data_IF_474836137170
#
_entry.id   IF_474836137170
#
_cell.length_a   1.000
_cell.length_b   1.000
_cell.length_c   1.000
_cell.angle_alpha   90.00
_cell.angle_beta   90.00
_cell.angle_gamma   90.00
#
_symmetry.space_group_name_H-M   'P 1'
#
loop_
_entity.id
_entity.type
_entity.pdbx_description
1 polymer ?
#
# COMPACT_ATOMS: atom_id res chain seq x y z
N UNK A 1 7.61 33.82 -32.52
CA UNK A 1 7.86 34.31 -30.99
C UNK A 1 7.13 33.06 -30.57
N UNK A 2 7.83 32.17 -30.45
CA UNK A 2 7.49 30.66 -29.00
C UNK A 2 7.32 30.95 -27.94
N UNK A 3 7.06 30.43 -27.10
CA UNK A 3 7.00 30.74 -25.78
C UNK A 3 7.56 29.54 -25.02
N UNK A 4 9.10 30.23 -24.22
CA UNK A 4 9.74 29.16 -23.64
C UNK A 4 8.68 28.56 -21.95
N UNK A 5 8.61 27.35 -22.39
CA UNK A 5 8.08 27.07 -20.94
C UNK A 5 9.18 26.44 -20.22
N UNK A 6 9.27 27.24 -19.10
CA UNK A 6 10.35 26.93 -18.02
C UNK A 6 10.00 25.87 -17.15
N UNK A 7 10.44 24.60 -16.84
CA UNK A 7 10.45 23.85 -15.92
C UNK A 7 10.48 23.97 -14.51
N UNK A 8 9.73 23.91 -13.86
CA UNK A 8 10.42 23.94 -12.22
C UNK A 8 10.97 23.26 -11.33
N UNK A 9 12.28 23.84 -11.02
CA UNK A 9 12.95 23.01 -10.15
C UNK A 9 12.38 22.09 -9.60
N UNK A 10 13.50 21.08 -9.36
CA UNK A 10 13.18 19.56 -8.56
C UNK A 10 13.08 20.44 -7.17
N UNK A 11 11.84 19.92 -6.25
CA UNK A 11 11.99 20.30 -4.99
C UNK A 11 12.92 18.86 -4.21
N UNK A 12 13.63 19.57 -3.34
CA UNK A 12 14.39 19.15 -2.68
C UNK A 12 13.20 18.34 -1.63
N UNK A 13 13.39 17.02 -1.93
CA UNK A 13 12.10 16.23 -0.39
C UNK A 13 13.37 16.15 0.79
N UNK A 14 13.75 16.71 1.95
CA UNK A 14 13.90 15.84 3.10
C UNK A 14 13.25 15.33 4.00
N UNK A 15 13.27 14.23 4.63
CA UNK A 15 12.96 13.26 4.87
C UNK A 15 12.36 14.14 6.18
N UNK A 16 11.41 15.18 6.46
CA UNK A 16 10.78 15.49 7.80
C UNK A 16 10.63 14.27 8.86
N UNK A 17 11.27 14.28 9.41
CA UNK A 17 10.67 13.02 10.57
C UNK A 17 9.28 13.90 11.31
N UNK A 18 8.12 14.08 11.07
CA UNK A 18 6.80 14.21 11.79
C UNK A 18 6.88 14.07 12.83
N UNK A 19 7.07 15.54 13.93
CA UNK A 19 6.91 15.17 15.45
C UNK A 19 5.56 13.96 15.83
N UNK A 20 5.65 13.26 17.09
CA UNK A 20 4.65 13.23 17.73
C UNK A 20 4.01 13.76 17.99
N UNK A 21 2.49 14.20 17.28
CA UNK A 21 1.68 14.94 17.79
C UNK A 21 0.10 13.80 18.09
N UNK A 22 -0.06 13.89 19.18
CA UNK A 22 -0.63 13.31 19.53
C UNK A 22 -1.73 12.85 18.76
N UNK A 23 -2.37 11.86 18.80
CA UNK A 23 -3.22 11.01 17.97
C UNK A 23 -4.53 11.91 17.76
N UNK A 24 -5.21 12.61 17.02
CA UNK A 24 -6.62 13.28 16.86
C UNK A 24 -7.73 12.05 17.64
N UNK A 25 -7.92 13.05 18.63
CA UNK A 25 -9.56 11.84 19.16
C UNK A 25 -10.54 11.73 18.29
N UNK A 26 -10.21 10.21 17.93
CA UNK A 26 -11.80 9.44 16.78
C UNK A 26 -12.96 10.40 17.46
N UNK A 27 -13.92 11.05 16.50
CA UNK A 27 -15.17 10.94 16.85
C UNK A 27 -15.33 9.94 17.60
N UNK A 28 -16.66 9.91 18.66
CA UNK A 28 -16.85 9.13 19.15
C UNK A 28 -18.11 8.68 18.32
N UNK A 29 -18.20 7.47 17.58
CA UNK A 29 -20.10 6.67 17.04
C UNK A 29 -20.48 6.58 18.19
N UNK A 30 -21.12 6.57 18.68
CA UNK A 30 -22.27 6.51 19.19
C UNK A 30 -23.19 5.42 18.86
N UNK A 31 -22.52 4.07 17.88
CA UNK A 31 -23.08 2.98 18.09
C UNK A 31 -22.32 1.81 18.36
N UNK A 32 -23.04 0.99 18.81
CA UNK A 32 -22.71 -0.62 19.80
C UNK A 32 -21.96 -1.63 19.14
N UNK A 33 -21.11 -0.45 17.85
CA UNK A 33 -20.34 -1.51 17.08
C UNK A 33 -18.61 -2.16 17.72
N UNK A 34 -19.09 -3.10 18.51
CA UNK A 34 -17.97 -3.86 18.93
C UNK A 34 -17.16 -4.00 17.27
N UNK A 35 -16.16 -4.24 17.13
CA UNK A 35 -15.03 -4.57 15.61
C UNK A 35 -15.52 -6.23 16.10
N UNK A 36 -16.28 -6.59 14.44
CA UNK A 36 -16.13 -7.68 14.25
C UNK A 36 -15.12 -8.55 14.86
N UNK A 37 -13.94 -8.16 14.43
CA UNK A 37 -12.88 -8.61 15.04
C UNK A 37 -12.14 -8.17 16.62
N UNK A 38 -12.07 -8.70 17.70
CA UNK A 38 -11.33 -7.61 18.69
C UNK A 38 -9.92 -7.06 18.14
N UNK A 39 -9.73 -5.86 19.12
CA UNK A 39 -8.60 -5.28 18.44
C UNK A 39 -7.50 -6.15 19.73
N UNK A 40 -7.26 -6.52 18.84
CA UNK A 40 -5.72 -7.57 18.97
C UNK A 40 -4.69 -7.10 20.21
N UNK A 41 -4.34 -7.51 21.10
CA UNK A 41 -3.22 -7.34 21.74
C UNK A 41 -2.52 -8.72 21.23
N UNK A 42 -1.52 -8.25 19.76
CA UNK A 42 -1.22 -9.80 19.28
C UNK A 42 0.53 -9.35 19.16
N UNK A 43 0.83 -10.58 19.59
CA UNK A 43 2.42 -10.82 19.73
C UNK A 43 3.26 -10.46 18.40
N UNK A 44 2.70 -10.54 17.40
CA UNK A 44 3.32 -10.36 15.56
C UNK A 44 3.35 -8.78 15.61
N UNK A 45 3.61 -8.91 13.98
CA UNK A 45 4.44 -7.59 13.58
C UNK A 45 3.27 -7.57 12.43
N UNK A 46 2.67 -6.80 12.05
CA UNK A 46 2.12 -6.63 10.11
C UNK A 46 2.93 -5.38 10.04
N UNK A 47 3.43 -5.33 8.94
CA UNK A 47 4.36 -4.75 7.87
C UNK A 47 3.83 -4.66 6.43
N UNK A 48 3.32 -3.39 6.30
CA UNK A 48 3.11 -3.23 4.94
C UNK A 48 3.87 -2.26 4.26
N UNK A 49 3.73 -2.82 2.97
CA UNK A 49 4.48 -2.03 2.18
C UNK A 49 3.41 -1.46 0.72
N UNK A 50 3.43 -0.25 0.35
CA UNK A 50 2.15 0.31 -0.63
C UNK A 50 2.94 1.27 -1.49
N UNK A 51 2.21 1.93 -2.28
CA UNK A 51 2.49 2.85 -3.28
C UNK A 51 2.31 2.30 -5.07
N UNK A 52 2.36 3.13 -5.96
CA UNK A 52 1.74 2.65 -7.07
C UNK A 52 2.58 1.30 -7.91
N UNK A 53 1.93 1.05 -8.95
CA UNK A 53 2.63 -0.21 -9.90
C UNK A 53 3.78 0.52 -10.52
N UNK A 54 4.83 0.17 -9.98
CA UNK A 54 6.61 0.53 -10.67
C UNK A 54 7.27 1.20 -9.85
N UNK A 55 6.90 1.59 -8.29
CA UNK A 55 7.59 1.68 -7.53
C UNK A 55 8.96 1.54 -7.07
N UNK A 56 8.33 -0.34 -7.35
CA UNK A 56 9.98 -1.02 -6.33
C UNK A 56 9.41 -1.82 -5.64
N UNK A 57 8.62 -1.73 -5.10
CA UNK A 57 8.26 -2.65 -3.84
C UNK A 57 8.46 -4.00 -3.70
N UNK A 58 8.06 -4.80 -4.49
CA UNK A 58 8.17 -6.23 -4.37
C UNK A 58 9.20 -6.85 -4.29
N UNK A 59 10.20 -5.30 -4.99
CA UNK A 59 12.03 -5.95 -4.79
C UNK A 59 12.46 -5.38 -3.20
N UNK A 60 12.08 -4.43 -2.93
CA UNK A 60 12.37 -4.26 -1.46
C UNK A 60 11.56 -5.10 -0.49
N UNK A 61 9.91 -5.25 -0.85
CA UNK A 61 9.71 -6.42 0.33
C UNK A 61 10.61 -7.74 0.25
N UNK A 62 11.31 -8.15 -0.93
CA UNK A 62 12.04 -9.45 -0.85
C UNK A 62 13.31 -8.62 -0.02
N UNK A 63 13.82 -8.05 -0.34
CA UNK A 63 14.94 -7.98 0.48
C UNK A 63 14.62 -7.52 2.17
N UNK A 64 13.35 -6.98 2.45
CA UNK A 64 13.28 -7.02 3.75
C UNK A 64 12.65 -8.67 4.55
N UNK A 65 11.87 -9.25 3.57
CA UNK A 65 11.74 -10.66 4.57
C UNK A 65 13.26 -11.50 4.52
N UNK A 66 13.96 -11.24 3.51
CA UNK A 66 15.40 -11.65 3.97
C UNK A 66 16.28 -11.56 4.88
N UNK A 67 16.29 -10.11 5.07
CA UNK A 67 16.65 -9.38 6.12
C UNK A 67 16.07 -9.92 7.82
N UNK A 68 15.12 -9.68 7.80
CA UNK A 68 14.19 -10.43 8.66
C UNK A 68 14.13 -11.87 9.16
N UNK A 69 14.44 -12.51 8.32
CA UNK A 69 14.80 -13.96 8.30
C UNK A 69 15.87 -14.20 8.84
N UNK A 70 17.06 -13.98 8.47
CA UNK A 70 18.53 -13.52 8.18
C UNK A 70 18.77 -13.51 9.99
N UNK A 71 17.92 -12.49 10.46
CA UNK A 71 17.78 -12.07 11.71
C UNK A 71 17.26 -13.11 12.93
N UNK A 72 16.93 -14.30 11.84
CA UNK A 72 16.48 -15.30 13.07
C UNK A 72 14.30 -15.27 13.13
N UNK A 73 13.96 -14.27 12.49
CA UNK A 73 12.57 -14.19 12.61
C UNK A 73 11.74 -14.94 11.18
N UNK A 74 10.79 -15.36 12.28
CA UNK A 74 9.53 -15.96 10.92
C UNK A 74 8.77 -14.95 10.49
N UNK A 75 8.59 -15.27 9.16
CA UNK A 75 8.09 -13.97 8.22
C UNK A 75 6.68 -14.88 7.15
N UNK A 76 5.86 -14.62 7.59
CA UNK A 76 4.79 -15.00 6.57
C UNK A 76 4.50 -13.58 5.45
N UNK A 77 4.47 -14.04 4.35
CA UNK A 77 4.75 -13.21 3.02
C UNK A 77 3.25 -13.10 2.32
N UNK A 78 2.30 -12.12 2.78
CA UNK A 78 1.39 -12.09 1.73
C UNK A 78 1.09 -11.04 0.58
N UNK A 79 0.12 -11.30 -0.61
CA UNK A 79 0.52 -9.91 -1.43
C UNK A 79 -1.22 -10.12 -1.99
N UNK A 80 -1.62 -8.62 -2.52
CA UNK A 80 -2.64 -8.10 -2.51
C UNK A 80 -3.07 -9.08 -4.06
N UNK A 81 -4.65 -9.65 -3.75
CA UNK A 81 -5.11 -10.07 -5.08
C UNK A 81 -4.57 -11.84 -5.20
N UNK A 82 -3.84 -12.37 -4.07
CA UNK A 82 -3.69 -13.63 -4.14
C UNK A 82 -4.48 -14.76 -3.56
N UNK A 83 -5.67 -14.34 -3.17
CA UNK A 83 -6.32 -15.30 -2.23
C UNK A 83 -6.82 -16.20 -3.74
N UNK A 84 -6.47 -17.61 -3.68
CA UNK A 84 -6.77 -18.48 -5.09
C UNK A 84 -8.10 -18.79 -5.30
N UNK A 85 -9.43 -18.65 -4.19
CA UNK A 85 -10.48 -18.71 -4.11
C UNK A 85 -11.38 -17.41 -5.29
N UNK A 86 -10.73 -16.51 -5.02
CA UNK A 86 -11.41 -14.91 -5.28
C UNK A 86 -10.61 -14.97 -6.43
N UNK A 87 -9.39 -14.90 -6.66
CA UNK A 87 -8.06 -14.15 -7.60
C UNK A 87 -9.07 -14.71 -9.18
N UNK A 88 -9.29 -16.18 -9.16
CA UNK A 88 -10.16 -16.48 -10.61
C UNK A 88 -11.28 -15.08 -11.19
N UNK A 89 -12.30 -15.06 -10.16
CA UNK A 89 -13.21 -13.92 -10.22
C UNK A 89 -12.48 -12.39 -10.27
N UNK A 90 -11.60 -11.80 -9.44
CA UNK A 90 -11.20 -10.82 -9.93
C UNK A 90 -10.11 -10.72 -11.29
N UNK A 91 -9.91 -11.70 -11.72
CA UNK A 91 -8.62 -12.33 -13.75
C UNK A 91 -10.27 -11.88 -14.03
N UNK A 92 -11.17 -12.82 -13.67
CA UNK A 92 -12.41 -12.66 -15.17
C UNK A 92 -12.74 -10.99 -15.42
N UNK A 93 -12.90 -10.26 -14.01
CA UNK A 93 -13.33 -8.86 -13.72
C UNK A 93 -12.51 -7.87 -14.58
N UNK A 94 -11.30 -7.87 -14.50
CA UNK A 94 -10.19 -7.06 -14.99
C UNK A 94 -10.31 -7.77 -17.06
N UNK A 95 -10.79 -8.45 -17.09
CA UNK A 95 -10.65 -9.14 -18.50
C UNK A 95 -11.70 -8.82 -19.47
N UNK A 96 -12.59 -8.49 -18.74
CA UNK A 96 -13.94 -8.12 -19.71
C UNK A 96 -14.43 -7.07 -19.76
N UNK A 97 -14.65 -6.35 -20.97
CA UNK A 97 -15.37 -4.98 -21.47
C UNK A 97 -16.35 -4.50 -20.48
N UNK A 98 -16.90 -5.36 -19.67
CA UNK A 98 -17.59 -4.97 -18.08
C UNK A 98 -17.52 -3.52 -17.44
N UNK A 99 -17.52 -2.50 -18.11
CA UNK A 99 -17.30 -1.45 -16.82
C UNK A 99 -18.23 -1.92 -15.49
N UNK A 100 -17.36 -2.61 -14.37
CA UNK A 100 -17.86 -2.57 -13.03
C UNK A 100 -17.97 -1.38 -12.30
N UNK A 101 -19.41 -1.16 -11.50
CA UNK A 101 -19.44 0.13 -10.93
C UNK A 101 -18.45 0.32 -9.64
N UNK A 102 -17.61 1.40 -9.45
CA UNK A 102 -16.45 0.89 -8.04
C UNK A 102 -16.37 0.52 -6.99
N UNK A 103 -17.69 0.32 -6.99
CA UNK A 103 -18.25 -0.08 -5.25
C UNK A 103 -18.42 -2.11 -5.75
N UNK A 104 -18.57 -2.56 -6.67
CA UNK A 104 -18.88 -4.07 -6.96
C UNK A 104 -17.03 -4.16 -7.05
N UNK A 105 -16.34 -3.82 -7.80
CA UNK A 105 -14.54 -3.79 -7.89
C UNK A 105 -14.31 -3.82 -6.01
N UNK A 106 -14.42 -2.90 -5.65
CA UNK A 106 -13.86 -2.62 -4.42
C UNK A 106 -14.44 -3.97 -3.60
N UNK A 107 -15.94 -4.43 -3.27
CA UNK A 107 -16.25 -4.99 -2.54
C UNK A 107 -15.44 -6.91 -2.89
N UNK A 108 -15.18 -7.19 -4.01
CA UNK A 108 -14.63 -8.42 -4.23
C UNK A 108 -13.27 -8.12 -4.06
N UNK A 109 -12.25 -7.21 -3.74
CA UNK A 109 -11.08 -7.20 -3.50
C UNK A 109 -11.01 -7.23 -2.23
N UNK A 110 -12.25 -6.77 -1.69
CA UNK A 110 -12.49 -6.42 0.02
C UNK A 110 -12.69 -7.96 0.35
N UNK A 111 -13.03 -8.95 -0.08
CA UNK A 111 -13.53 -10.26 0.19
C UNK A 111 -12.09 -11.21 -0.36
N UNK A 112 -11.29 -10.70 -1.41
CA UNK A 112 -10.40 -11.59 -1.41
C UNK A 112 -9.27 -11.25 0.00
N UNK A 113 -9.19 -9.48 0.29
CA UNK A 113 -8.25 -9.13 1.46
C UNK A 113 -9.05 -10.01 2.83
N UNK A 114 -10.37 -9.64 2.95
CA UNK A 114 -11.07 -10.47 4.34
C UNK A 114 -10.82 -12.27 4.67
N UNK A 115 -10.65 -12.70 3.57
CA UNK A 115 -10.89 -14.12 3.39
C UNK A 115 -9.05 -14.48 3.53
N UNK A 116 -8.15 -13.98 2.97
CA UNK A 116 -6.97 -13.90 3.31
C UNK A 116 -6.31 -13.77 5.03
N UNK A 117 -7.22 -12.53 5.26
CA UNK A 117 -6.99 -12.03 6.77
C UNK A 117 -7.47 -13.16 7.64
N UNK A 118 -8.69 -13.80 7.41
CA UNK A 118 -8.91 -14.96 8.46
C UNK A 118 -8.50 -16.20 8.28
N UNK A 119 -7.63 -16.58 7.46
CA UNK A 119 -7.36 -18.06 7.30
C UNK A 119 -5.45 -17.86 7.22
N UNK A 120 -4.83 -16.67 6.68
CA UNK A 120 -3.33 -16.44 7.05
C UNK A 120 -2.93 -15.45 7.64
N UNK A 121 -3.05 -14.19 7.87
CA UNK A 121 -2.38 -13.25 8.18
C UNK A 121 -2.94 -13.36 10.12
N UNK A 122 -4.34 -13.23 10.90
CA UNK A 122 -4.77 -12.88 11.84
C UNK A 122 -4.24 -13.97 12.66
N UNK A 123 -4.00 -15.60 12.10
CA UNK A 123 -3.44 -16.64 12.74
C UNK A 123 -2.03 -16.66 13.11
N UNK A 124 -1.05 -16.30 12.11
CA UNK A 124 0.43 -15.81 12.02
C UNK A 124 0.60 -14.72 12.99
N UNK A 125 0.04 -13.40 12.89
CA UNK A 125 -0.06 -12.53 14.24
C UNK A 125 -0.19 -12.86 15.67
N UNK A 126 -1.23 -13.93 15.86
CA UNK A 126 -1.25 -14.39 16.73
C UNK A 126 -0.39 -15.24 17.50
N UNK A 127 0.49 -16.19 16.78
CA UNK A 127 1.63 -16.94 16.68
C UNK A 127 2.67 -15.50 16.71
N UNK A 128 3.01 -14.45 16.65
CA UNK A 128 3.95 -13.95 17.49
C UNK A 128 4.97 -13.53 15.87
N UNK A 129 4.32 -14.14 14.45
CA UNK A 129 4.88 -13.90 13.71
C UNK A 129 4.73 -13.21 12.65
N UNK A 130 6.03 -12.40 12.25
CA UNK A 130 5.70 -11.20 11.10
C UNK A 130 5.43 -11.38 9.96
N UNK A 131 4.15 -10.61 9.95
CA UNK A 131 3.24 -10.53 8.41
C UNK A 131 3.56 -9.45 7.25
N UNK A 132 4.21 -9.46 6.62
CA UNK A 132 4.83 -8.61 5.42
C UNK A 132 3.55 -8.74 4.37
N UNK A 133 3.06 -7.82 4.32
CA UNK A 133 2.14 -7.74 3.03
C UNK A 133 2.94 -6.89 2.19
N UNK A 134 2.97 -7.24 0.67
CA UNK A 134 2.82 -6.28 -0.43
C UNK A 134 1.14 -5.84 -0.55
N UNK A 135 0.95 -4.72 -0.40
CA UNK A 135 -0.12 -4.11 -0.28
C UNK A 135 -1.27 -4.57 0.80
N UNK A 136 -2.68 -3.84 1.02
CA UNK A 136 -3.27 -3.77 2.54
C UNK A 136 -4.34 -3.06 2.12
N UNK A 137 -4.50 -2.38 2.77
CA UNK A 137 -6.04 -1.81 2.97
C UNK A 137 -6.03 -0.17 1.96
N UNK A 138 -4.75 0.47 2.15
CA UNK A 138 -4.45 1.37 1.73
C UNK A 138 -4.70 1.27 0.39
N UNK A 139 -4.14 0.25 -0.56
CA UNK A 139 -4.38 -0.04 -1.66
C UNK A 139 -5.71 -0.28 -2.39
N UNK A 140 -6.85 -0.34 -1.33
CA UNK A 140 -8.10 -0.53 -1.67
C UNK A 140 -8.48 0.69 -1.50
N UNK A 141 -8.39 1.92 -0.16
CA UNK A 141 -8.66 3.18 -0.53
C UNK A 141 -8.20 3.75 -1.34
N UNK A 142 -7.09 3.84 -1.75
CA UNK A 142 -6.76 4.52 -2.85
C UNK A 142 -6.88 4.03 -4.25
N UNK A 143 -6.97 2.95 -4.55
CA UNK A 143 -8.16 2.65 -5.72
C UNK A 143 -9.28 3.31 -5.80
N UNK A 144 -10.10 2.85 -4.62
CA UNK A 144 -11.59 3.17 -4.16
C UNK A 144 -11.43 4.60 -4.82
N UNK A 145 -10.70 5.32 -4.48
CA UNK A 145 -10.73 6.89 -4.26
C UNK A 145 -10.59 7.46 -5.60
N UNK A 146 -9.60 6.62 -6.55
CA UNK A 146 -9.40 7.34 -7.71
C UNK A 146 -10.62 6.59 -8.96
N UNK A 147 -11.26 5.82 -8.57
CA UNK A 147 -12.39 5.37 -9.24
C UNK A 147 -14.12 6.06 -8.67
N UNK A 148 -13.72 7.09 -7.91
CA UNK A 148 -14.29 8.39 -7.15
C UNK A 148 -15.16 7.69 -5.63
N UNK A 149 -14.94 6.70 -5.40
CA UNK A 149 -15.51 6.32 -3.84
C UNK A 149 -15.15 7.47 -3.13
N UNK A 150 -15.89 7.57 -1.77
CA UNK A 150 -15.54 8.64 -0.90
C UNK A 150 -14.11 7.70 0.18
N UNK A 151 -13.17 8.22 0.73
CA UNK A 151 -12.22 7.98 0.61
C UNK A 151 -12.90 7.46 2.19
N UNK A 152 -13.44 8.10 3.30
CA UNK A 152 -13.99 8.15 4.24
C UNK A 152 -15.12 7.10 4.82
N UNK A 153 -15.63 6.63 3.61
CA UNK A 153 -16.65 5.06 3.67
C UNK A 153 -16.00 4.06 3.50
N UNK A 154 -14.99 4.12 2.28
CA UNK A 154 -14.12 3.01 2.58
C UNK A 154 -13.56 2.66 3.59
N UNK A 155 -12.21 4.13 4.28
CA UNK A 155 -12.15 3.70 5.62
C UNK A 155 -12.93 3.00 6.37
N UNK A 156 -13.81 3.60 7.21
CA UNK A 156 -15.08 2.94 7.89
C UNK A 156 -15.48 1.39 7.86
N UNK A 157 -15.28 1.17 6.73
CA UNK A 157 -15.78 0.02 6.34
C UNK A 157 -14.51 -0.89 6.78
N UNK A 158 -13.10 -0.80 6.07
CA UNK A 158 -12.02 -1.37 6.50
C UNK A 158 -11.62 -1.83 7.82
N UNK A 159 -11.62 -0.15 8.84
CA UNK A 159 -11.25 -0.23 9.92
C UNK A 159 -12.14 -1.05 10.85
N UNK A 160 -13.64 -1.59 10.52
CA UNK A 160 -14.12 -2.21 11.11
C UNK A 160 -13.46 -3.72 11.35
N UNK A 161 -12.76 -4.12 9.88
CA UNK A 161 -12.15 -5.75 9.71
C UNK A 161 -10.91 -5.88 10.36
N UNK A 162 -10.36 -4.47 9.74
CA UNK A 162 -8.60 -4.79 9.77
C UNK A 162 -8.30 -4.52 11.06
N UNK A 163 -7.01 -5.00 11.27
CA UNK A 163 -6.29 -4.29 11.76
C UNK A 163 -5.31 -3.02 11.43
N UNK A 164 -4.90 -2.28 12.20
CA UNK A 164 -4.22 -1.04 11.67
C UNK A 164 -2.56 -1.46 11.36
N UNK A 165 -1.92 -1.60 10.97
CA UNK A 165 -0.44 -1.63 10.57
C UNK A 165 0.08 -1.59 11.43
N UNK A 166 1.23 -2.34 12.31
CA UNK A 166 2.52 -1.69 12.89
C UNK A 166 3.58 -0.86 12.18
N UNK A 167 3.90 -1.12 10.42
CA UNK A 167 4.57 -0.39 9.98
C UNK A 167 4.20 -0.29 8.65
N UNK A 168 3.93 0.84 7.99
CA UNK A 168 3.38 0.85 6.79
C UNK A 168 4.51 2.13 5.66
N UNK A 169 5.04 1.59 5.13
CA UNK A 169 5.70 1.96 3.88
C UNK A 169 5.00 2.05 2.82
N UNK A 170 5.10 3.89 2.45
CA UNK A 170 4.91 4.27 1.01
C UNK A 170 5.98 4.03 0.10
N UNK A 171 5.54 3.53 -0.96
CA UNK A 171 7.11 4.03 -1.93
C UNK A 171 6.32 5.04 -2.61
N UNK A 172 6.74 6.10 -2.39
CA UNK A 172 6.09 7.35 -3.58
C UNK A 172 6.69 7.37 -5.05
N UNK A 173 6.07 7.19 -5.89
CA UNK A 173 7.07 7.13 -7.03
C UNK A 173 6.35 8.58 -7.74
N UNK A 174 6.53 9.45 -8.80
CA UNK A 174 5.88 10.46 -9.39
C UNK A 174 4.64 10.00 -10.36
N UNK A 175 4.31 10.38 -11.14
CA UNK A 175 3.28 9.34 -11.98
C UNK A 175 4.40 9.20 -13.37
N UNK A 176 4.97 10.57 -13.85
CA UNK A 176 5.85 10.46 -15.15
C UNK A 176 6.52 9.25 -14.81
N UNK A 177 7.36 9.31 -13.57
CA UNK A 177 8.50 8.36 -14.00
C UNK A 177 7.61 6.63 -13.44
N UNK A 178 6.96 6.72 -13.11
CA UNK A 178 5.87 5.69 -13.53
C UNK A 178 5.13 5.44 -14.52
N UNK A 179 4.76 6.36 -15.30
CA UNK A 179 5.04 5.86 -16.54
C UNK A 179 5.82 5.24 -17.98
N UNK A 180 6.93 6.35 -17.36
CA UNK A 180 8.49 5.31 -17.87
C UNK A 180 8.50 4.17 -17.71
N UNK A 181 8.65 3.22 -16.51
CA UNK A 181 8.56 2.43 -16.13
C UNK A 181 7.29 1.14 -16.53
N UNK A 182 6.71 1.75 -16.92
CA UNK A 182 5.54 1.14 -17.12
C UNK A 182 5.80 0.81 -18.78
N UNK A 183 6.04 2.11 -19.48
CA UNK A 183 6.29 2.11 -20.83
C UNK A 183 7.58 1.28 -21.42
N UNK A 184 8.01 1.11 -20.81
CA UNK A 184 9.43 -0.18 -20.88
C UNK A 184 9.12 -1.66 -20.50
N UNK A 185 7.53 -2.19 -20.30
CA UNK A 185 7.00 -3.11 -19.40
C UNK A 185 6.11 -3.83 -21.31
N UNK A 186 6.23 -5.25 -21.27
CA UNK A 186 5.65 -5.61 -22.77
C UNK A 186 4.30 -5.51 -22.78
N UNK A 187 3.17 -4.60 -21.54
CA UNK A 187 1.65 -4.46 -21.75
C UNK A 187 1.63 -3.49 -20.45
N UNK A 188 0.92 -2.81 -20.83
CA UNK A 188 0.21 -1.94 -19.61
C UNK A 188 -1.26 -2.75 -19.72
N UNK A 189 -1.32 -3.30 -18.29
CA UNK A 189 -2.96 -3.82 -18.04
C UNK A 189 -3.34 -2.51 -17.82
N UNK A 190 -4.98 -3.01 -18.37
CA UNK A 190 -5.88 -2.28 -18.65
C UNK A 190 -6.27 -1.76 -17.55
N UNK A 191 -6.51 -2.49 -16.47
CA UNK A 191 -6.51 -1.92 -14.84
C UNK A 191 -5.89 -1.58 -14.37
N UNK A 192 -4.27 -1.60 -14.68
CA UNK A 192 -3.74 -0.59 -13.95
C UNK A 192 -3.38 1.05 -14.70
N UNK A 193 -3.76 0.66 -15.65
CA UNK A 193 -4.44 1.98 -16.53
C UNK A 193 -5.77 2.77 -16.21
N UNK A 194 -6.39 2.06 -15.32
CA UNK A 194 -7.87 2.60 -14.96
C UNK A 194 -9.03 2.90 -16.06
N UNK A 195 -8.61 1.89 -16.95
CA UNK A 195 -9.35 1.71 -18.82
C UNK A 195 -10.69 1.88 -18.09
N UNK A 196 -11.15 1.35 -17.18
CA UNK A 196 -12.77 0.87 -16.30
C UNK A 196 -13.17 1.89 -15.88
N UNK A 197 -12.99 3.22 -15.98
CA UNK A 197 -13.07 4.81 -15.64
C UNK A 197 -13.42 5.24 -16.79
N UNK A 198 -12.57 5.20 -17.79
CA UNK A 198 -12.67 5.65 -19.31
C UNK A 198 -12.56 7.49 -19.15
N UNK A 199 -11.67 7.34 -18.68
CA UNK A 199 -11.30 9.45 -18.01
C UNK A 199 -10.44 9.92 -20.01
N UNK A 200 -10.15 8.55 -20.71
CA UNK A 200 -9.97 9.02 -22.05
C UNK A 200 -9.74 7.38 -22.84
N UNK A 201 -10.06 7.48 -24.18
CA UNK A 201 -9.65 6.44 -25.18
C UNK A 201 -8.21 6.02 -25.57
N UNK A 202 -7.15 7.08 -24.88
CA UNK A 202 -5.55 7.04 -24.98
C UNK A 202 -5.51 5.80 -23.63
N UNK A 203 -4.97 5.10 -23.90
CA UNK A 203 -4.84 4.16 -22.34
C UNK A 203 -2.75 4.79 -21.60
N UNK A 204 -2.38 5.45 -22.26
CA UNK A 204 -1.20 6.71 -21.56
C UNK A 204 -1.68 7.72 -21.03
N UNK A 205 -2.64 8.63 -21.00
CA UNK A 205 -3.85 9.54 -21.15
C UNK A 205 -4.55 9.27 -19.90
N UNK A 206 -5.48 7.46 -19.97
CA UNK A 206 -6.10 7.18 -19.10
C UNK A 206 -5.02 6.50 -17.92
N UNK A 207 -4.06 5.89 -18.00
CA UNK A 207 -3.32 5.75 -17.17
C UNK A 207 -2.98 7.19 -15.98
N UNK A 208 -2.29 7.95 -16.71
CA UNK A 208 -2.32 9.43 -16.50
C UNK A 208 -2.83 9.80 -15.65
N UNK A 209 -4.31 9.57 -15.69
CA UNK A 209 -5.20 10.83 -14.78
C UNK A 209 -5.46 9.44 -13.78
N UNK A 210 -5.55 8.53 -13.88
CA UNK A 210 -5.82 7.32 -13.26
C UNK A 210 -5.13 7.38 -11.88
N UNK A 211 -3.75 6.89 -12.53
CA UNK A 211 -2.36 7.41 -11.25
C UNK A 211 -2.29 8.74 -10.36
N UNK A 212 -2.68 9.73 -11.18
CA UNK A 212 -2.61 10.93 -10.25
C UNK A 212 -3.42 10.96 -9.16
N UNK A 213 -4.57 10.14 -9.53
CA UNK A 213 -5.74 10.10 -8.49
C UNK A 213 -5.40 9.42 -7.25
N UNK A 214 -4.71 8.07 -7.55
CA UNK A 214 -4.06 7.36 -7.02
C UNK A 214 -3.02 7.32 -5.78
N UNK A 215 -1.95 7.82 -6.80
CA UNK A 215 -1.02 8.87 -5.70
C UNK A 215 -1.31 10.12 -5.07
N UNK A 216 -2.44 10.89 -5.06
CA UNK A 216 -3.21 11.88 -4.42
C UNK A 216 -3.73 10.98 -3.26
N UNK A 217 -4.78 10.09 -3.22
CA UNK A 217 -4.74 9.37 -2.13
C UNK A 217 -3.99 8.93 -1.17
N UNK A 218 -2.59 8.51 -1.58
CA UNK A 218 -1.90 7.86 -1.12
C UNK A 218 -0.85 8.95 -0.57
N UNK A 219 -0.52 10.03 -1.00
CA UNK A 219 -0.24 11.25 -0.16
C UNK A 219 -0.87 12.09 0.51
N UNK A 220 -2.08 12.00 0.79
CA UNK A 220 -3.28 12.19 1.99
C UNK A 220 -3.17 10.96 3.18
N UNK A 221 -3.30 9.55 2.50
CA UNK A 221 -2.79 8.49 3.49
C UNK A 221 -2.12 8.34 4.05
N UNK A 222 -0.77 9.03 3.87
CA UNK A 222 -0.07 8.87 4.91
C UNK A 222 0.75 10.42 5.10
N UNK A 223 -0.07 11.42 4.99
CA UNK A 223 -0.42 11.93 6.11
C UNK A 223 -1.33 12.27 7.54
N UNK A 224 -2.17 10.90 7.12
CA UNK A 224 -3.36 10.78 8.10
C UNK A 224 -2.91 9.36 8.99
N UNK A 225 -2.08 8.96 8.50
CA UNK A 225 -1.75 7.21 8.54
C UNK A 225 -0.58 6.89 9.30
N UNK A 226 -0.05 8.52 9.00
CA UNK A 226 1.76 7.98 9.95
C UNK A 226 2.50 7.07 9.12
N UNK A 227 2.21 7.00 7.53
CA UNK A 227 3.37 5.74 6.71
C UNK A 227 5.02 6.82 6.90
N UNK A 228 5.85 5.51 6.69
CA UNK A 228 6.70 5.87 6.68
C UNK A 228 7.12 5.81 4.85
N UNK A 229 7.41 7.47 4.69
CA UNK A 229 7.60 7.48 2.89
C UNK A 229 8.95 7.58 2.41
N UNK A 230 8.99 6.71 1.52
CA UNK A 230 10.11 6.51 0.64
C UNK A 230 10.11 6.81 -0.72
N UNK A 231 11.75 7.58 -0.92
CA UNK A 231 11.29 8.12 -2.34
C UNK A 231 12.64 7.21 -3.69
N UNK A 232 10.77 6.69 -4.08
CA UNK A 232 10.71 5.63 -5.15
C UNK A 232 11.62 5.77 -6.32
N UNK A 233 11.90 7.17 -6.65
CA UNK A 233 12.95 7.56 -7.66
C UNK A 233 14.57 7.27 -7.44
N UNK A 234 14.80 7.17 -6.10
CA UNK A 234 16.64 6.62 -5.75
C UNK A 234 16.53 5.34 -5.79
N UNK A 235 17.76 4.64 -5.77
CA UNK A 235 17.75 3.25 -6.66
C UNK A 235 17.67 2.28 -4.88
N UNK A 236 17.62 1.33 -5.24
CA UNK A 236 17.10 0.34 -4.50
C UNK A 236 18.25 -0.08 -3.09
N UNK A 237 19.54 0.46 -3.55
CA UNK A 237 20.70 0.66 -2.72
C UNK A 237 20.60 1.84 -1.76
N UNK A 238 19.84 2.79 -2.27
CA UNK A 238 19.87 3.65 -1.49
C UNK A 238 18.47 3.67 -0.44
N UNK A 239 17.34 3.26 -1.31
CA UNK A 239 16.46 2.96 -0.40
C UNK A 239 16.35 2.09 0.67
N UNK A 240 16.45 0.74 0.20
CA UNK A 240 17.13 -0.27 1.32
C UNK A 240 17.62 -0.06 2.42
N UNK A 241 18.83 0.81 2.73
CA UNK A 241 19.12 1.06 4.30
C UNK A 241 18.73 2.06 4.61
N UNK A 242 17.53 2.61 4.31
CA UNK A 242 16.98 3.71 4.24
C UNK A 242 15.63 2.90 5.38
N UNK A 243 14.62 1.84 4.81
CA UNK A 243 13.73 0.82 5.39
C UNK A 243 14.42 0.63 6.05
N UNK A 244 15.42 -0.51 5.97
CA UNK A 244 16.31 -1.01 7.44
C UNK A 244 16.55 -0.65 8.57
N UNK A 245 16.78 0.91 8.24
CA UNK A 245 16.90 1.86 10.02
C UNK A 245 15.86 1.81 10.56
N UNK A 246 14.89 2.27 9.75
CA UNK A 246 13.42 2.23 10.63
C UNK A 246 12.57 1.08 11.40
N UNK A 247 12.96 0.01 10.06
CA UNK A 247 12.55 -1.73 11.10
C UNK A 247 13.47 -1.79 11.80
N UNK A 248 14.72 -1.94 12.02
CA UNK A 248 15.43 -1.95 13.06
C UNK A 248 15.41 -1.37 14.13
N UNK A 249 15.33 0.20 14.33
CA UNK A 249 14.51 1.09 15.13
C UNK A 249 13.42 0.39 15.60
N UNK A 250 12.27 0.30 15.05
CA UNK A 250 10.83 -0.33 15.70
C UNK A 250 11.14 -1.83 16.37
N UNK A 251 11.96 -2.31 15.75
CA UNK A 251 12.48 -3.86 16.51
C UNK A 251 13.08 -3.60 17.73
N UNK A 252 14.08 -2.58 17.66
CA UNK A 252 14.76 -2.45 19.30
C UNK A 252 14.11 -1.79 20.19
N UNK A 253 12.89 -1.01 19.45
CA UNK A 253 12.33 -0.49 20.82
C UNK A 253 10.86 -1.57 20.84
N UNK A 254 10.59 -2.48 19.88
CA UNK A 254 9.31 -3.37 20.76
C UNK A 254 9.95 -4.83 21.02
N UNK A 255 10.92 -5.12 20.42
CA UNK A 255 11.32 -6.64 21.05
C UNK A 255 13.00 -6.30 21.47
N UNK A 256 13.56 -5.04 21.49
CA UNK A 256 14.53 -4.90 22.13
C UNK A 256 16.03 -5.73 21.57
N UNK A 257 15.40 -5.79 20.39
CA UNK A 257 16.37 -6.90 19.31
C UNK A 257 16.74 -5.78 18.01
N UNK A 258 18.26 -5.28 18.02
CA UNK A 258 18.53 -4.79 17.26
C UNK A 258 18.83 -5.69 16.17
N UNK A 259 18.44 -5.21 15.20
CA UNK A 259 18.85 -6.20 13.66
C UNK A 259 20.47 -5.90 13.13
N UNK A 260 21.00 -7.14 12.83
CA UNK A 260 22.31 -7.34 12.67
C UNK A 260 22.30 -7.07 11.00
N UNK A 261 23.12 -5.90 10.11
CA UNK A 261 23.22 -5.34 8.72
C UNK A 261 24.10 -6.75 8.58
N UNK A 262 23.47 -7.87 7.69
CA UNK A 262 24.00 -9.04 7.01
C UNK A 262 23.49 -9.28 6.17
N UNK A 263 24.21 -8.52 4.94
CA UNK A 263 23.77 -8.72 3.51
C UNK A 263 24.56 -7.49 2.37
#
# INVERSE_FOLDING_TARGET
MSPTITSPAPTRFSPKKIGHRDAPKKPQAAHNDKPFFPKDVRPGTLIVVEGQDGSGKSTQVKILQKLLESNGFFVHFTEWNSNPKVKPLTKKLKTTDLSLPPTVFDMVHAADLMERYITEIQGMLKAGIIVLCDRYIYTALARGYARGLEIEHLRHFYDQYFPVPDMTFYFRLPVEAGMKRAAGRSELKHYEAGMDMAFSENILHNFHAFQTRVVDAYDRLAQSENMYVLNALKPVYETTPEMRALVSDYFTRKYNIGLISGL
#
